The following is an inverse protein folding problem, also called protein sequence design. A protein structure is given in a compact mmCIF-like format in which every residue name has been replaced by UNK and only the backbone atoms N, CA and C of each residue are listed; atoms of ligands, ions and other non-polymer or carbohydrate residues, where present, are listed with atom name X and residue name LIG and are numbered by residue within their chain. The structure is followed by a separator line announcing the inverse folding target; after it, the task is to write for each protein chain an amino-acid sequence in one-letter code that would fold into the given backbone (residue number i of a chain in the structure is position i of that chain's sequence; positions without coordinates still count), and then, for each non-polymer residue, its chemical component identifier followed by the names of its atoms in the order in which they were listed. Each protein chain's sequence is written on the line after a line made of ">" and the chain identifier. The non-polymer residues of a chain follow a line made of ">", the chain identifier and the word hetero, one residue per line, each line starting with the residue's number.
data_IF_989185365754
#
_entry.id   IF_989185365754
#
_cell.length_a   1.000
_cell.length_b   1.000
_cell.length_c   1.000
_cell.angle_alpha   90.00
_cell.angle_beta   90.00
_cell.angle_gamma   90.00
#
_symmetry.space_group_name_H-M   'P 1'
#
loop_
_entity.id
_entity.type
_entity.pdbx_description
1 polymer ?
#
# COMPACT_ATOMS: atom_id res chain seq x y z
N UNK A 1 19.64 0.75 12.42
CA UNK A 1 18.32 0.64 11.91
C UNK A 1 17.31 1.65 12.60
N UNK A 2 16.95 1.19 13.63
CA UNK A 2 15.74 2.18 14.06
C UNK A 2 15.70 3.77 14.00
N UNK A 3 17.82 3.89 14.52
CA UNK A 3 18.26 5.20 14.70
C UNK A 3 17.77 5.72 13.13
N UNK A 4 17.93 5.34 12.44
CA UNK A 4 17.79 5.66 10.42
C UNK A 4 16.43 6.21 10.36
N UNK A 5 15.47 5.10 11.26
CA UNK A 5 14.05 5.57 10.50
C UNK A 5 13.63 6.31 11.88
N UNK A 6 14.09 6.87 12.85
CA UNK A 6 13.99 7.78 13.81
C UNK A 6 14.60 9.21 13.01
N UNK A 7 15.29 9.58 12.75
CA UNK A 7 16.05 10.30 12.10
C UNK A 7 15.29 10.83 11.01
N UNK A 8 14.98 9.94 9.80
CA UNK A 8 14.13 9.96 9.22
C UNK A 8 12.86 10.59 9.52
N UNK A 9 12.10 10.28 9.98
CA UNK A 9 10.58 11.03 11.18
C UNK A 9 10.85 12.45 11.68
N UNK A 10 11.97 12.35 12.40
CA UNK A 10 12.27 13.94 12.64
C UNK A 10 12.59 14.66 11.22
N UNK A 11 13.50 14.67 10.40
CA UNK A 11 13.46 14.98 9.51
C UNK A 11 11.75 16.03 8.58
N UNK A 12 11.09 14.69 8.57
CA UNK A 12 10.16 14.74 7.94
C UNK A 12 9.35 15.89 9.01
N UNK A 13 9.31 15.59 9.98
CA UNK A 13 8.71 16.34 11.22
C UNK A 13 9.19 17.42 11.16
N UNK A 14 10.36 18.05 10.88
CA UNK A 14 11.17 19.22 10.93
C UNK A 14 10.09 20.05 9.39
N UNK A 15 10.01 19.42 8.15
CA UNK A 15 9.92 20.09 7.02
C UNK A 15 8.84 20.31 7.03
N UNK A 16 7.36 19.56 7.43
CA UNK A 16 6.45 19.94 7.48
C UNK A 16 6.15 21.08 8.90
N UNK A 17 6.67 21.07 9.72
CA UNK A 17 6.62 22.61 11.06
C UNK A 17 7.22 23.29 10.39
N UNK A 18 7.77 23.48 8.98
CA UNK A 18 8.83 24.67 8.83
C UNK A 18 9.79 25.12 9.97
N UNK A 19 10.10 24.30 10.95
CA UNK A 19 11.02 24.51 11.82
C UNK A 19 11.44 23.59 12.55
N UNK A 20 13.15 23.79 12.52
CA UNK A 20 13.66 22.65 13.65
C UNK A 20 13.54 22.68 14.96
N UNK A 21 13.88 21.87 15.92
CA UNK A 21 13.52 21.23 17.23
C UNK A 21 14.19 22.70 18.08
N UNK A 22 13.79 22.77 18.55
CA UNK A 22 14.15 24.14 19.54
C UNK A 22 14.05 25.35 18.84
N UNK A 23 13.58 25.69 17.48
CA UNK A 23 13.77 26.48 16.76
C UNK A 23 12.27 27.77 16.85
N UNK A 24 12.90 28.53 16.94
CA UNK A 24 11.80 30.02 16.27
C UNK A 24 11.53 30.63 15.46
N UNK A 25 10.84 30.44 14.64
CA UNK A 25 10.32 30.63 13.51
C UNK A 25 8.82 31.02 13.64
N UNK A 26 9.06 32.38 12.84
CA UNK A 26 7.15 33.17 12.54
C UNK A 26 6.58 32.46 12.03
N UNK A 27 6.75 31.40 10.75
CA UNK A 27 6.58 30.46 10.25
C UNK A 27 6.32 29.34 10.63
N UNK A 28 6.58 28.93 11.60
CA UNK A 28 6.14 27.55 12.07
C UNK A 28 4.59 27.14 12.29
N UNK A 29 4.49 26.75 11.40
CA UNK A 29 3.09 25.82 11.51
C UNK A 29 2.26 25.30 12.36
N UNK A 30 3.35 24.83 13.96
CA UNK A 30 2.53 24.66 14.82
C UNK A 30 3.61 23.72 16.18
N UNK A 31 3.12 23.11 17.23
CA UNK A 31 3.89 22.97 18.19
C UNK A 31 3.31 21.13 18.78
N UNK A 32 4.62 20.53 18.45
CA UNK A 32 4.45 18.95 18.71
C UNK A 32 4.62 18.76 20.52
N UNK A 33 4.16 18.17 21.15
CA UNK A 33 4.05 17.71 22.43
C UNK A 33 3.75 16.12 22.81
N UNK A 34 5.16 15.47 22.93
CA UNK A 34 4.77 14.08 23.50
C UNK A 34 5.30 12.70 22.37
N UNK A 35 5.51 11.78 22.77
CA UNK A 35 5.81 10.69 21.62
C UNK A 35 5.34 9.70 21.96
N UNK A 36 3.95 8.75 21.38
CA UNK A 36 3.24 7.63 21.55
C UNK A 36 4.02 6.49 20.85
N UNK A 37 4.71 5.61 21.66
CA UNK A 37 5.37 4.35 21.00
C UNK A 37 4.43 3.64 20.59
N UNK A 38 4.57 3.17 18.74
CA UNK A 38 4.31 2.25 18.32
C UNK A 38 4.68 1.39 17.77
N UNK A 39 4.29 0.15 17.69
CA UNK A 39 5.47 -1.29 17.12
C UNK A 39 5.14 -1.36 15.77
N UNK A 40 5.84 -1.25 14.81
CA UNK A 40 5.79 -1.14 13.37
C UNK A 40 6.60 -3.05 13.06
N UNK A 41 5.40 -3.90 12.74
CA UNK A 41 5.93 -5.48 12.25
C UNK A 41 6.70 -5.08 10.85
N UNK A 42 8.13 -5.32 10.75
CA UNK A 42 8.71 -5.74 10.00
C UNK A 42 8.69 -6.97 9.22
N UNK A 43 9.34 -7.49 8.35
CA UNK A 43 10.07 -8.90 7.89
C UNK A 43 10.77 -9.23 7.92
N UNK A 44 11.93 -8.57 9.41
CA UNK A 44 13.52 -8.31 9.98
C UNK A 44 12.94 -8.54 11.48
N UNK A 45 11.72 -8.03 11.72
CA UNK A 45 11.29 -8.28 13.44
C UNK A 45 10.42 -6.95 13.47
N UNK A 46 9.79 -6.81 14.90
CA UNK A 46 9.10 -5.55 15.37
C UNK A 46 9.92 -4.59 15.70
N UNK A 47 9.93 -3.39 15.30
CA UNK A 47 10.35 -1.88 15.45
C UNK A 47 9.64 -1.28 16.46
N UNK A 48 10.08 -0.82 17.24
CA UNK A 48 9.33 0.07 18.06
C UNK A 48 9.67 1.60 17.17
N UNK A 49 8.58 2.21 16.96
CA UNK A 49 8.84 3.92 16.29
C UNK A 49 8.09 4.58 17.48
N UNK A 50 8.55 5.83 17.84
CA UNK A 50 8.24 6.72 18.43
C UNK A 50 7.14 7.83 17.48
N UNK A 51 5.86 7.76 17.56
CA UNK A 51 5.14 8.47 16.55
C UNK A 51 5.05 9.68 17.67
N UNK A 52 5.40 11.18 17.26
CA UNK A 52 5.66 12.34 18.09
C UNK A 52 3.73 12.40 18.39
N UNK A 53 2.88 12.87 19.21
CA UNK A 53 1.78 13.39 19.70
C UNK A 53 1.77 14.57 19.42
N UNK A 54 0.86 15.13 18.56
CA UNK A 54 0.04 16.62 18.44
C UNK A 54 -1.23 16.75 19.52
N UNK A 55 -1.21 17.54 20.18
CA UNK A 55 -2.22 18.11 20.66
C UNK A 55 -2.24 19.46 19.46
N UNK A 56 -3.59 18.98 18.66
CA UNK A 56 -4.09 20.26 17.81
C UNK A 56 -3.67 20.06 16.21
N UNK A 57 -3.32 19.06 15.61
CA UNK A 57 -4.06 18.41 14.37
C UNK A 57 -5.11 17.24 14.19
N UNK A 58 -5.58 17.60 13.51
CA UNK A 58 -6.13 16.72 12.99
C UNK A 58 -5.79 15.25 12.21
N UNK A 59 -6.12 14.46 12.68
CA UNK A 59 -5.18 13.26 12.38
C UNK A 59 -5.54 13.12 10.71
N UNK A 60 -4.67 13.09 9.57
CA UNK A 60 -4.70 13.04 8.75
C UNK A 60 -6.01 12.11 8.33
N UNK A 61 -7.45 13.03 8.60
CA UNK A 61 -8.63 12.39 7.90
C UNK A 61 -8.52 11.76 6.76
N UNK A 62 -7.82 10.32 6.32
CA UNK A 62 -7.59 9.80 5.24
C UNK A 62 -9.12 9.63 4.55
N UNK A 63 -9.20 10.78 3.38
CA UNK A 63 -10.80 10.23 3.18
C UNK A 63 -10.73 9.17 2.47
N UNK A 64 -12.40 8.68 3.04
CA UNK A 64 -12.85 7.50 2.56
C UNK A 64 -12.46 7.55 0.55
N UNK A 65 -12.19 8.29 -0.34
CA UNK A 65 -11.77 8.50 -1.71
C UNK A 65 -10.48 8.10 -1.48
N UNK A 66 -9.42 8.37 -0.49
CA UNK A 66 -7.83 8.59 -1.19
C UNK A 66 -7.53 7.08 -1.46
N UNK A 67 -8.05 6.11 -0.62
CA UNK A 67 -7.55 4.50 -0.90
C UNK A 67 -8.92 4.17 -2.33
N UNK A 68 -9.46 4.40 -2.79
CA UNK A 68 -10.36 4.50 -4.27
C UNK A 68 -9.38 5.15 -4.64
N UNK A 69 -8.97 6.53 -5.21
CA UNK A 69 -8.43 7.34 -5.91
C UNK A 69 -6.88 6.40 -6.07
N UNK A 70 -6.01 5.91 -4.95
CA UNK A 70 -4.99 5.40 -5.44
C UNK A 70 -5.00 4.14 -6.46
N UNK A 71 -6.59 2.91 -5.82
CA UNK A 71 -6.49 1.97 -6.72
C UNK A 71 -6.85 1.94 -8.16
N UNK A 72 -7.33 3.74 -8.63
CA UNK A 72 -7.65 3.78 -9.87
C UNK A 72 -6.38 4.08 -10.41
N UNK A 73 -5.37 4.38 -9.94
CA UNK A 73 -3.67 4.36 -10.62
C UNK A 73 -3.54 3.11 -11.06
N UNK A 74 -3.94 1.43 -10.72
CA UNK A 74 -3.87 0.84 -11.07
C UNK A 74 -4.46 0.47 -12.36
N UNK A 75 -5.41 0.91 -12.37
CA UNK A 75 -6.22 0.15 -13.42
C UNK A 75 -5.98 0.01 -14.75
N UNK A 76 -4.41 0.70 -15.55
CA UNK A 76 -4.12 0.69 -16.35
C UNK A 76 -2.87 -0.68 -16.36
N UNK A 77 -2.53 -0.75 -15.43
CA UNK A 77 -1.92 -2.40 -15.42
C UNK A 77 -2.75 -3.36 -15.38
N UNK A 78 -3.97 -3.27 -14.57
CA UNK A 78 -5.11 -4.37 -14.52
C UNK A 78 -5.72 -4.94 -15.96
N UNK A 79 -6.08 -3.61 -16.63
CA UNK A 79 -6.16 -3.19 -18.22
C UNK A 79 -5.29 -4.31 -18.87
N UNK A 80 -3.62 -3.87 -18.81
CA UNK A 80 -2.76 -4.34 -19.67
C UNK A 80 -2.62 -5.79 -19.14
N UNK A 81 -3.06 -6.74 -18.09
CA UNK A 81 -3.09 -7.30 -17.38
C UNK A 81 -3.91 -8.26 -18.10
N UNK A 82 -5.19 -7.62 -18.27
CA UNK A 82 -6.00 -8.47 -18.48
C UNK A 82 -5.93 -8.41 -20.30
N UNK A 83 -5.64 -7.76 -20.87
CA UNK A 83 -5.62 -7.91 -22.04
C UNK A 83 -4.56 -8.67 -22.77
N UNK A 84 -3.62 -9.10 -21.54
CA UNK A 84 -2.65 -10.10 -22.32
C UNK A 84 -2.15 -11.39 -23.31
N UNK A 85 -1.81 -11.48 -24.03
CA UNK A 85 -1.62 -12.86 -24.74
C UNK A 85 -1.93 -13.88 -23.99
N UNK A 86 -2.49 -15.16 -23.85
CA UNK A 86 -1.97 -15.83 -23.40
C UNK A 86 -1.55 -17.28 -24.31
N UNK A 87 -1.60 -17.18 -25.50
CA UNK A 87 -1.61 -18.16 -26.43
C UNK A 87 -0.09 -18.68 -26.59
N UNK A 88 1.20 -18.42 -26.48
CA UNK A 88 2.58 -18.11 -26.30
C UNK A 88 2.95 -19.38 -25.28
N UNK A 89 1.64 -18.93 -24.23
CA UNK A 89 2.07 -20.31 -22.98
C UNK A 89 1.51 -21.39 -22.90
N UNK A 90 2.16 -22.76 -23.00
CA UNK A 90 1.86 -23.80 -22.87
C UNK A 90 1.87 -24.24 -20.71
N UNK A 91 0.37 -24.31 -20.59
CA UNK A 91 -0.30 -24.61 -19.58
C UNK A 91 -0.16 -25.84 -19.07
N UNK A 92 0.08 -26.44 -18.24
CA UNK A 92 0.02 -28.14 -17.98
C UNK A 92 -1.16 -28.18 -17.19
N UNK A 93 -1.41 -27.43 -16.51
CA UNK A 93 -2.62 -27.70 -16.12
C UNK A 93 -2.85 -26.17 -15.72
N UNK A 94 -4.45 -26.26 -15.96
CA UNK A 94 -5.91 -25.04 -16.03
C UNK A 94 -7.18 -25.04 -14.98
N UNK A 95 -7.07 -24.07 -13.90
CA UNK A 95 -7.73 -24.30 -12.88
C UNK A 95 -8.73 -23.39 -13.13
N UNK A 96 -9.83 -23.74 -12.84
CA UNK A 96 -11.41 -22.65 -12.68
C UNK A 96 -12.12 -22.22 -11.49
N UNK A 97 -12.29 -21.12 -11.30
CA UNK A 97 -12.62 -21.08 -9.83
C UNK A 97 -14.10 -20.27 -10.29
N UNK A 98 -15.05 -20.25 -9.93
CA UNK A 98 -16.00 -18.76 -9.86
C UNK A 98 -16.63 -18.31 -8.36
N UNK A 99 -16.86 -17.04 -8.21
CA UNK A 99 -17.45 -16.50 -7.33
C UNK A 99 -18.66 -15.56 -7.59
N UNK A 100 -19.41 -16.15 -6.51
CA UNK A 100 -20.67 -15.19 -6.72
C UNK A 100 -20.26 -13.82 -6.03
N UNK A 101 -20.45 -12.71 -6.12
CA UNK A 101 -20.04 -11.50 -5.78
C UNK A 101 -21.47 -10.78 -5.74
N UNK A 102 -21.88 -9.94 -4.61
CA UNK A 102 -23.02 -8.95 -4.76
C UNK A 102 -22.23 -7.32 -5.24
N UNK A 103 -22.84 -7.04 -6.12
CA UNK A 103 -22.06 -5.34 -6.82
C UNK A 103 -23.20 -4.46 -7.25
N UNK A 104 -22.65 -3.49 -6.98
CA UNK A 104 -24.00 -2.37 -7.60
C UNK A 104 -23.89 -1.54 -8.80
N UNK A 105 -24.93 -1.87 -9.76
CA UNK A 105 -25.28 -1.69 -10.87
C UNK A 105 -26.32 -1.04 -11.10
N UNK A 106 -26.05 0.72 -11.86
CA UNK A 106 -27.19 1.10 -12.05
C UNK A 106 -28.68 1.87 -10.92
N UNK A 107 -27.92 1.83 -9.64
CA UNK A 107 -28.77 1.97 -8.41
C UNK A 107 -28.79 0.92 -7.51
N UNK A 108 -28.87 -0.32 -8.08
CA UNK A 108 -29.70 -1.72 -7.56
C UNK A 108 -28.15 -2.56 -7.29
N UNK A 109 -28.31 -3.44 -6.31
CA UNK A 109 -27.77 -4.75 -5.78
C UNK A 109 -27.68 -5.65 -6.15
N UNK A 110 -27.14 -6.25 -7.35
CA UNK A 110 -27.31 -7.77 -8.13
C UNK A 110 -26.03 -8.37 -7.61
N UNK A 111 -26.47 -9.67 -7.72
CA UNK A 111 -25.67 -10.77 -7.96
C UNK A 111 -25.05 -11.20 -9.26
N UNK A 112 -23.43 -11.17 -9.14
CA UNK A 112 -22.52 -11.17 -10.43
C UNK A 112 -21.85 -12.26 -9.94
N UNK A 113 -21.35 -13.45 -10.86
CA UNK A 113 -20.08 -14.43 -11.18
C UNK A 113 -19.16 -13.76 -11.49
N UNK A 114 -17.94 -14.13 -10.51
CA UNK A 114 -16.54 -13.31 -11.35
C UNK A 114 -15.72 -14.93 -11.26
N UNK A 115 -15.57 -15.14 -12.53
CA UNK A 115 -14.51 -16.41 -12.91
C UNK A 115 -13.20 -15.80 -12.65
N UNK A 116 -12.53 -16.66 -12.03
CA UNK A 116 -10.85 -16.82 -11.86
C UNK A 116 -10.10 -18.39 -12.46
N UNK A 117 -9.47 -17.94 -13.67
CA UNK A 117 -8.34 -18.78 -13.87
C UNK A 117 -7.24 -18.50 -13.89
N UNK A 118 -6.37 -19.60 -13.22
CA UNK A 118 -4.98 -19.91 -13.22
C UNK A 118 -4.30 -20.75 -13.57
N UNK A 119 -3.48 -20.63 -14.34
CA UNK A 119 -2.70 -21.35 -15.39
C UNK A 119 -1.00 -22.09 -14.52
N UNK A 120 -0.86 -23.13 -14.28
CA UNK A 120 0.63 -23.75 -13.99
C UNK A 120 1.28 -24.09 -15.13
N UNK A 121 2.28 -23.64 -15.10
CA UNK A 121 3.28 -23.39 -16.47
C UNK A 121 4.33 -24.30 -15.63
N UNK A 122 5.08 -25.20 -16.57
CA UNK A 122 6.43 -26.63 -16.44
C UNK A 122 7.47 -25.22 -16.40
N UNK A 123 7.63 -25.12 -15.50
CA UNK A 123 9.39 -24.65 -14.92
C UNK A 123 10.16 -25.49 -15.73
N UNK A 124 10.85 -24.67 -17.03
CA UNK A 124 12.00 -25.02 -17.79
C UNK A 124 13.15 -25.16 -16.65
N UNK A 125 13.90 -26.04 -16.07
CA UNK A 125 15.05 -26.16 -15.38
C UNK A 125 16.02 -25.80 -16.50
N UNK A 126 16.69 -24.75 -16.24
CA UNK A 126 17.47 -24.41 -16.95
C UNK A 126 18.77 -24.91 -16.08
N UNK A 127 19.33 -25.95 -16.01
CA UNK A 127 20.85 -26.19 -15.43
C UNK A 127 21.71 -27.02 -16.53
N UNK A 128 22.41 -25.98 -16.80
CA UNK A 128 23.80 -26.50 -17.57
C UNK A 128 24.44 -27.39 -16.83
N UNK A 129 24.65 -28.19 -17.82
CA UNK A 129 25.80 -29.56 -17.54
C UNK A 129 26.19 -29.17 -18.29
N UNK A 130 27.99 -28.51 -17.87
CA UNK A 130 29.21 -28.28 -18.02
C UNK A 130 29.55 -27.73 -16.66
#
# INVERSE_FOLDING_TARGET
>A
MESVLNQVLQAQAAEQLSAEPYERTDERQGYRNGTDPHLLITRVGTITKFRKSRRNCAEPEFPKSTVSDLCKRLDPIVTAWNNRKLRERFYLFLIVDALVLKVREEGRVRSRGVMLAYGVKRKATEKSLD
#
